data_IF_030887263232
#
_entry.id   IF_030887263232
#
_cell.length_a   1.000
_cell.length_b   1.000
_cell.length_c   1.000
_cell.angle_alpha   90.00
_cell.angle_beta   90.00
_cell.angle_gamma   90.00
#
_symmetry.space_group_name_H-M   'P 1'
#
loop_
_entity.id
_entity.type
_entity.pdbx_description
1 polymer ?
#
# COMPACT_ATOMS: atom_id res chain seq x y z
N UNK A 1 -58.66 15.58 28.22
CA UNK A 1 -57.29 16.72 27.78
C UNK A 1 -56.39 16.58 28.29
N UNK A 2 -55.84 17.05 29.48
CA UNK A 2 -54.32 17.16 30.03
C UNK A 2 -53.91 15.37 30.79
N UNK A 3 -55.39 14.56 31.33
CA UNK A 3 -54.68 13.28 31.87
C UNK A 3 -55.15 12.91 30.56
N UNK A 4 -55.36 12.61 29.70
CA UNK A 4 -55.72 11.84 28.16
C UNK A 4 -53.87 12.23 27.34
N UNK A 5 -53.80 13.22 27.50
CA UNK A 5 -52.33 13.55 26.95
C UNK A 5 -51.20 12.86 27.67
N UNK A 6 -51.39 12.77 29.01
CA UNK A 6 -50.54 12.05 29.98
C UNK A 6 -50.19 10.37 30.08
N UNK A 7 -51.14 10.34 29.80
CA UNK A 7 -51.69 8.66 29.75
C UNK A 7 -51.38 8.05 28.49
N UNK A 8 -51.28 8.96 27.14
CA UNK A 8 -50.73 8.80 25.94
C UNK A 8 -49.48 8.89 26.18
N UNK A 9 -48.79 9.71 26.59
CA UNK A 9 -46.94 9.72 27.03
C UNK A 9 -46.93 8.84 27.47
N UNK A 10 -47.27 8.62 29.04
CA UNK A 10 -46.66 7.27 29.35
C UNK A 10 -46.58 6.25 28.87
N UNK A 11 -48.05 5.76 27.70
CA UNK A 11 -47.99 4.36 26.88
C UNK A 11 -46.99 4.40 25.74
N UNK A 12 -46.46 5.71 25.56
CA UNK A 12 -45.60 6.17 24.48
C UNK A 12 -43.74 5.53 25.00
N UNK A 13 -44.11 5.94 26.22
CA UNK A 13 -42.71 5.48 27.40
C UNK A 13 -42.34 4.12 27.77
N UNK A 14 -43.42 3.92 28.09
CA UNK A 14 -43.98 2.17 28.03
C UNK A 14 -43.12 1.40 27.14
N UNK A 15 -43.56 1.66 25.40
CA UNK A 15 -43.41 1.16 24.67
C UNK A 15 -41.75 1.06 24.08
N UNK A 16 -41.78 2.28 24.28
CA UNK A 16 -39.88 2.60 24.38
C UNK A 16 -39.30 2.08 24.98
N UNK A 17 -39.72 1.87 26.39
CA UNK A 17 -38.71 0.91 27.03
C UNK A 17 -38.60 -0.56 26.63
N UNK A 18 -40.12 -1.04 25.94
CA UNK A 18 -39.89 -2.33 25.87
C UNK A 18 -39.13 -2.72 24.11
N UNK A 19 -39.30 -1.87 23.98
CA UNK A 19 -38.45 -1.86 22.26
C UNK A 19 -36.99 -1.65 22.30
N UNK A 20 -36.86 -0.64 23.14
CA UNK A 20 -35.11 -0.31 23.08
C UNK A 20 -34.32 -1.16 23.31
N UNK A 21 -34.26 -2.58 24.50
CA UNK A 21 -33.52 -3.91 24.11
C UNK A 21 -33.38 -4.02 22.64
N UNK A 22 -34.09 -4.30 21.87
CA UNK A 22 -33.97 -5.04 21.22
C UNK A 22 -33.29 -4.21 19.64
N UNK A 23 -33.52 -2.64 19.85
CA UNK A 23 -32.61 -1.67 18.51
C UNK A 23 -30.98 -1.52 19.55
N UNK A 24 -30.84 -1.86 20.85
CA UNK A 24 -29.71 -1.50 21.50
C UNK A 24 -28.78 -3.25 21.22
N UNK A 25 -29.46 -4.07 20.86
CA UNK A 25 -28.86 -5.44 20.30
C UNK A 25 -28.67 -5.49 18.76
N UNK A 26 -29.64 -4.80 18.19
CA UNK A 26 -29.53 -4.41 16.67
C UNK A 26 -27.99 -3.82 16.61
N UNK A 27 -28.50 -2.78 16.91
CA UNK A 27 -27.08 -1.63 16.76
C UNK A 27 -25.59 -1.89 17.48
N UNK A 28 -25.63 -2.80 18.66
CA UNK A 28 -24.80 -3.38 18.91
C UNK A 28 -23.83 -4.71 18.06
N UNK A 29 -24.94 -5.50 17.20
CA UNK A 29 -24.21 -6.54 15.99
C UNK A 29 -23.79 -5.25 14.94
N UNK A 30 -24.38 -4.46 14.78
CA UNK A 30 -23.80 -3.53 13.71
C UNK A 30 -22.97 -3.03 13.63
N UNK A 31 -22.01 -1.86 14.77
CA UNK A 31 -21.30 -1.79 15.48
C UNK A 31 -20.11 -2.93 15.69
N UNK A 32 -20.39 -4.25 16.12
CA UNK A 32 -19.39 -5.38 16.09
C UNK A 32 -19.03 -5.50 14.81
N UNK A 33 -19.47 -5.72 14.10
CA UNK A 33 -19.79 -6.44 12.60
C UNK A 33 -18.61 -5.31 11.91
N UNK A 34 -18.87 -3.85 11.87
CA UNK A 34 -18.27 -2.67 11.37
C UNK A 34 -17.11 -2.94 12.36
N UNK A 35 -16.53 -2.83 12.95
CA UNK A 35 -15.16 -3.01 14.17
C UNK A 35 -14.52 -4.23 13.81
N UNK A 36 -15.12 -5.44 13.33
CA UNK A 36 -14.24 -6.85 13.05
C UNK A 36 -13.72 -6.45 11.28
N UNK A 37 -14.67 -5.86 10.63
CA UNK A 37 -14.02 -5.47 9.17
C UNK A 37 -12.79 -4.67 9.44
N UNK A 38 -12.81 -3.75 10.45
CA UNK A 38 -11.95 -2.43 10.35
C UNK A 38 -10.81 -3.04 11.02
N UNK A 39 -10.90 -3.72 12.18
CA UNK A 39 -9.79 -4.60 12.65
C UNK A 39 -9.09 -5.29 12.02
N UNK A 40 -9.55 -6.26 10.78
CA UNK A 40 -8.77 -6.65 9.77
C UNK A 40 -7.98 -6.01 9.07
N UNK A 41 -8.44 -4.83 9.01
CA UNK A 41 -7.50 -3.68 7.73
C UNK A 41 -6.67 -3.09 8.70
N UNK A 42 -6.72 -2.88 9.98
CA UNK A 42 -5.46 -2.33 10.69
C UNK A 42 -4.59 -3.41 10.83
N UNK A 43 -4.94 -4.60 11.24
CA UNK A 43 -3.86 -5.73 11.59
C UNK A 43 -3.22 -6.14 10.23
N UNK A 44 -3.53 -6.24 9.22
CA UNK A 44 -3.08 -6.12 7.84
C UNK A 44 -1.94 -4.90 7.32
N UNK A 45 -2.27 -4.02 8.01
CA UNK A 45 -1.42 -2.38 7.54
C UNK A 45 -0.44 -2.49 8.91
N UNK A 46 -0.26 -2.87 10.08
CA UNK A 46 0.43 -3.18 11.61
C UNK A 46 1.36 -4.10 11.13
N UNK A 47 0.54 -5.02 10.29
CA UNK A 47 2.15 -6.38 10.03
C UNK A 47 2.60 -6.15 8.96
N UNK A 48 2.31 -5.60 7.61
CA UNK A 48 3.71 -4.95 7.09
C UNK A 48 4.94 -3.87 7.55
N UNK A 49 3.88 -2.47 8.41
CA UNK A 49 4.70 -1.62 8.93
C UNK A 49 5.55 -2.40 10.15
N UNK A 50 5.53 -3.88 10.48
CA UNK A 50 6.00 -4.29 11.82
C UNK A 50 7.28 -5.47 10.72
N UNK A 51 6.69 -5.63 9.73
CA UNK A 51 7.79 -6.82 8.89
C UNK A 51 9.39 -6.06 8.72
N UNK A 52 10.37 -6.55 9.71
CA UNK A 52 11.83 -6.05 9.34
C UNK A 52 12.15 -6.66 8.20
N UNK A 53 11.90 -7.20 7.11
CA UNK A 53 12.06 -8.12 6.05
C UNK A 53 12.37 -7.29 5.20
N UNK A 54 11.22 -5.75 5.06
CA UNK A 54 11.92 -4.58 3.84
C UNK A 54 12.12 -3.08 5.76
N UNK A 55 12.84 -2.80 4.94
CA UNK A 55 13.16 -1.18 5.32
C UNK A 55 13.58 -0.38 4.52
N UNK A 56 13.25 0.87 5.14
CA UNK A 56 13.16 2.27 4.37
C UNK A 56 14.63 2.00 3.71
N UNK A 57 14.96 2.52 2.86
CA UNK A 57 16.36 2.32 1.69
C UNK A 57 16.29 1.77 1.13
N UNK A 58 15.51 0.23 1.48
CA UNK A 58 16.02 -1.16 0.83
C UNK A 58 15.69 -0.96 -0.93
N UNK A 59 16.34 -1.90 -1.85
CA UNK A 59 15.96 -1.79 -3.29
C UNK A 59 15.50 -2.63 -3.37
N UNK A 60 14.19 -2.70 -3.97
CA UNK A 60 12.91 -3.71 -4.13
C UNK A 60 12.65 -3.57 -5.88
N UNK A 61 11.97 -4.47 -5.89
CA UNK A 61 11.65 -4.73 -7.72
C UNK A 61 9.49 -4.61 -7.10
N UNK A 62 8.91 -3.80 -7.59
CA UNK A 62 7.65 -3.38 -7.65
C UNK A 62 7.02 -4.19 -8.85
N UNK A 63 6.52 -5.25 -8.87
CA UNK A 63 5.61 -5.31 -10.07
C UNK A 63 6.30 -5.20 -11.31
N UNK A 64 7.55 -5.97 -11.09
CA UNK A 64 8.63 -6.19 -12.62
C UNK A 64 9.13 -4.55 -12.97
N UNK A 65 8.73 -3.54 -11.98
CA UNK A 65 9.48 -2.27 -11.68
C UNK A 65 10.66 -2.04 -10.52
N UNK A 66 11.52 -1.54 -10.91
CA UNK A 66 12.99 -1.18 -10.16
C UNK A 66 12.28 -0.05 -9.03
N UNK A 67 12.32 -0.75 -8.25
CA UNK A 67 11.80 0.50 -6.74
C UNK A 67 13.10 0.58 -5.54
N UNK A 68 12.79 1.89 -4.75
CA UNK A 68 13.23 2.42 -3.82
C UNK A 68 11.95 2.32 -2.67
N UNK A 69 12.45 1.88 -1.63
CA UNK A 69 11.59 2.09 -0.07
C UNK A 69 11.27 3.31 0.59
N UNK A 70 10.94 4.30 0.34
CA UNK A 70 11.51 6.01 0.32
C UNK A 70 11.21 6.00 2.32
N UNK A 71 9.60 6.02 2.40
CA UNK A 71 9.31 5.78 3.29
C UNK A 71 8.11 4.39 3.97
N UNK A 72 7.86 4.22 4.93
CA UNK A 72 6.81 2.73 5.64
C UNK A 72 6.25 4.16 6.29
N UNK A 73 4.96 4.17 6.47
CA UNK A 73 4.08 5.25 7.27
C UNK A 73 3.20 4.06 7.99
N UNK A 74 2.34 4.42 8.74
CA UNK A 74 1.44 3.10 9.42
C UNK A 74 0.56 3.02 8.37
N UNK A 75 -0.55 4.12 7.53
CA UNK A 75 -1.14 3.59 6.69
C UNK A 75 -1.05 3.01 5.30
N UNK A 76 0.00 3.47 4.65
CA UNK A 76 0.82 3.88 3.22
C UNK A 76 2.14 3.88 3.62
N UNK A 77 2.51 3.39 2.82
CA UNK A 77 4.10 3.19 2.01
C UNK A 77 4.54 3.81 0.74
N UNK A 78 5.25 4.65 0.91
CA UNK A 78 6.15 5.40 -0.61
C UNK A 78 6.78 4.87 -1.13
N UNK A 79 7.23 4.18 -2.24
CA UNK A 79 7.74 3.58 -3.16
C UNK A 79 8.62 4.55 -4.32
N UNK A 80 9.97 4.91 -4.35
CA UNK A 80 10.30 5.54 -5.57
C UNK A 80 10.43 4.93 -6.00
N UNK A 81 9.77 4.47 -7.75
CA UNK A 81 9.68 3.48 -8.93
C UNK A 81 10.26 4.61 -9.92
N UNK A 82 11.36 3.69 -10.58
CA UNK A 82 12.05 4.33 -12.02
C UNK A 82 10.89 3.35 -12.89
N UNK A 83 10.44 4.05 -13.81
CA UNK A 83 9.78 3.84 -14.99
C UNK A 83 10.32 3.05 -16.32
N UNK A 84 10.36 2.15 -16.67
CA UNK A 84 10.98 1.17 -17.83
C UNK A 84 10.77 1.09 -19.03
N UNK A 85 9.20 1.45 -18.82
CA UNK A 85 8.42 1.36 -20.14
C UNK A 85 7.56 2.47 -20.71
N UNK A 86 7.10 2.70 -21.87
CA UNK A 86 5.82 3.70 -21.93
C UNK A 86 6.16 4.95 -22.28
N UNK A 87 5.15 6.19 -22.20
CA UNK A 87 5.30 7.58 -22.20
C UNK A 87 6.49 7.95 -21.43
N UNK A 88 6.65 7.25 -19.87
CA UNK A 88 7.13 7.96 -19.28
C UNK A 88 8.06 6.87 -18.35
N UNK A 89 8.99 6.08 -19.52
CA UNK A 89 9.95 5.45 -19.87
C UNK A 89 11.46 6.44 -18.68
N UNK A 90 12.24 6.16 -17.92
CA UNK A 90 13.43 7.26 -17.57
C UNK A 90 12.83 7.96 -16.12
N UNK A 91 11.67 7.93 -15.97
CA UNK A 91 10.40 9.10 -15.42
C UNK A 91 10.99 8.14 -13.75
N UNK A 92 11.66 8.86 -12.34
CA UNK A 92 11.22 8.41 -11.23
C UNK A 92 10.55 9.21 -10.52
N UNK A 93 9.37 8.24 -10.08
CA UNK A 93 7.84 8.33 -9.48
C UNK A 93 7.25 8.24 -8.49
N UNK A 94 6.67 8.49 -7.10
CA UNK A 94 6.52 8.23 -5.79
C UNK A 94 4.79 7.47 -6.21
N UNK A 95 5.02 6.57 -5.93
CA UNK A 95 4.08 5.68 -5.62
C UNK A 95 3.12 5.21 -4.30
N UNK A 96 2.45 5.70 -4.32
CA UNK A 96 1.69 5.84 -2.82
C UNK A 96 1.28 4.52 -2.29
N UNK A 97 1.27 3.23 -1.61
CA UNK A 97 0.96 1.95 -1.46
C UNK A 97 -0.02 1.79 -0.18
N UNK A 98 -1.07 1.40 -0.13
CA UNK A 98 -1.80 1.18 1.31
C UNK A 98 -1.12 0.12 1.68
N UNK A 99 -0.97 0.01 3.10
CA UNK A 99 -0.44 -0.91 3.39
C UNK A 99 -0.67 -2.31 3.67
N UNK A 100 -2.54 -2.41 3.35
CA UNK A 100 -3.12 -3.29 3.34
C UNK A 100 -2.94 -3.82 1.91
N UNK A 101 -2.62 -3.02 0.70
CA UNK A 101 -2.57 -3.94 -0.51
C UNK A 101 -1.10 -4.33 -0.79
N UNK A 102 0.17 -3.85 -0.01
CA UNK A 102 1.04 -4.35 -0.69
C UNK A 102 1.19 -6.00 -1.11
N UNK A 103 0.94 -6.87 0.04
CA UNK A 103 0.65 -8.07 0.13
C UNK A 103 -0.26 -8.69 -0.90
N UNK A 104 -0.84 -7.97 -2.21
CA UNK A 104 -1.36 -8.53 -3.02
C UNK A 104 -0.70 -8.07 -4.29
N UNK A 105 0.66 -6.88 -4.13
CA UNK A 105 1.46 -6.78 -5.62
C UNK A 105 3.07 -7.48 -5.11
N UNK A 106 3.73 -7.79 -6.39
CA UNK A 106 4.75 -8.57 -6.35
C UNK A 106 5.36 -7.80 -6.39
N UNK A 107 6.12 -7.96 -4.61
CA UNK A 107 7.17 -7.37 -3.71
C UNK A 107 8.11 -8.13 -3.68
N UNK A 108 9.68 -7.86 -4.42
CA UNK A 108 11.06 -8.96 -4.81
C UNK A 108 12.29 -7.95 -3.75
N UNK A 109 12.60 -8.17 -2.97
CA UNK A 109 14.25 -7.84 -2.48
C UNK A 109 15.36 -7.65 -3.21
N UNK A 110 15.82 -6.90 -3.62
CA UNK A 110 17.28 -6.40 -3.86
C UNK A 110 18.28 -7.40 -3.02
N UNK A 111 18.93 -8.32 -2.42
CA UNK A 111 19.85 -9.15 -2.13
C UNK A 111 21.50 -8.43 -3.12
N UNK A 112 21.45 -8.56 -4.05
CA UNK A 112 22.75 -8.34 -5.01
C UNK A 112 22.21 -7.70 -5.93
N UNK A 113 22.88 -6.62 -6.93
CA UNK A 113 22.62 -6.03 -7.69
C UNK A 113 24.03 -5.52 -8.41
N UNK A 114 23.55 -6.56 -9.85
CA UNK A 114 24.44 -7.31 -10.75
C UNK A 114 24.80 -5.89 -11.74
N UNK A 115 24.05 -4.81 -11.57
CA UNK A 115 24.46 -4.18 -12.90
C UNK A 115 25.57 -3.73 -12.95
N UNK A 116 26.12 -3.41 -11.40
CA UNK A 116 27.95 -2.62 -11.65
C UNK A 116 29.07 -3.31 -12.80
N UNK A 117 28.73 -4.84 -12.82
CA UNK A 117 29.41 -5.51 -13.46
C UNK A 117 29.22 -5.75 -14.65
N UNK A 118 27.41 -5.47 -14.94
CA UNK A 118 27.23 -5.47 -16.42
C UNK A 118 27.44 -4.13 -17.15
N UNK A 119 27.41 -3.13 -16.15
CA UNK A 119 27.74 -1.85 -16.80
C UNK A 119 29.34 -2.03 -17.02
N UNK A 120 29.75 -2.34 -16.35
CA UNK A 120 31.91 -2.43 -16.59
C UNK A 120 32.07 -3.47 -18.28
N UNK A 121 31.17 -4.55 -18.66
CA UNK A 121 31.19 -5.02 -19.11
C UNK A 121 31.05 -4.52 -20.52
N UNK A 122 29.62 -3.16 -20.47
CA UNK A 122 28.99 -2.16 -21.52
C UNK A 122 30.23 -1.46 -21.53
N UNK A 123 30.98 -0.57 -21.10
CA UNK A 123 31.64 0.21 -21.23
C UNK A 123 32.91 0.05 -21.55
N UNK A 124 33.34 -1.55 -21.27
CA UNK A 124 34.51 -1.88 -22.32
C UNK A 124 33.94 -1.89 -23.18
N UNK A 125 33.25 -2.79 -23.72
CA UNK A 125 32.69 -2.81 -25.32
C UNK A 125 32.39 -1.69 -25.93
N UNK A 126 31.92 -0.73 -25.62
CA UNK A 126 31.75 0.73 -25.80
C UNK A 126 33.13 1.29 -26.48
N UNK A 127 33.80 1.19 -25.24
CA UNK A 127 35.09 1.78 -25.64
C UNK A 127 35.91 1.65 -26.94
N UNK A 128 35.84 -0.25 -26.71
CA UNK A 128 36.28 -0.73 -28.25
C UNK A 128 36.02 -0.54 -29.40
N UNK A 129 34.04 -0.54 -29.46
CA UNK A 129 33.55 0.37 -30.29
C UNK A 129 33.85 1.48 -31.10
N UNK A 130 33.98 2.80 -29.71
CA UNK A 130 34.48 3.23 -30.00
C UNK A 130 35.88 3.75 -30.48
N UNK A 131 36.90 2.89 -30.26
CA UNK A 131 38.55 2.53 -30.66
C UNK A 131 38.21 2.32 -32.06
N UNK A 132 37.81 1.40 -32.49
CA UNK A 132 37.57 1.06 -34.16
C UNK A 132 36.89 2.06 -34.89
N UNK A 133 35.87 2.57 -34.53
CA UNK A 133 35.49 3.49 -35.48
C UNK A 133 36.46 4.62 -35.88
N UNK A 134 37.09 5.46 -34.41
CA UNK A 134 38.14 5.95 -34.34
C UNK A 134 39.25 5.70 -35.43
N UNK A 135 39.57 4.79 -35.63
CA UNK A 135 40.65 4.62 -36.68
C UNK A 135 40.23 3.41 -37.98
N UNK A 136 38.85 4.33 -38.22
CA UNK A 136 38.71 4.20 -39.81
C UNK A 136 37.99 3.00 -39.86
N UNK A 137 37.52 1.91 -38.63
CA UNK A 137 36.24 0.66 -38.89
C UNK A 137 34.83 1.42 -39.12
N UNK A 138 34.83 0.94 -40.64
CA UNK A 138 33.41 1.27 -41.41
C UNK A 138 32.44 -0.02 -40.21
N UNK A 139 31.28 0.69 -40.23
CA UNK A 139 30.43 -0.38 -39.58
C UNK A 139 30.27 -1.94 -40.11
#
# INVERSE_FOLDING_TARGET
>A
MENEIMDVATLANDITLLIMPFISVLIMVVITLWFKDFAGKIAKGLAFSMNKQFQEGDKVILDGERALIVKIGITQTVFGVTKTSGEFDGDYVWRYVPNERIPFLKLEKVIFDTKPEHNENKIHENAQEINKIKNGGKK
#
